data_IF_543656283938
#
_entry.id   IF_543656283938
#
_cell.length_a   1.000
_cell.length_b   1.000
_cell.length_c   1.000
_cell.angle_alpha   90.00
_cell.angle_beta   90.00
_cell.angle_gamma   90.00
#
_symmetry.space_group_name_H-M   'P 1'
#
loop_
_entity.id
_entity.type
_entity.pdbx_description
1 polymer ?
#
# COMPACT_ATOMS: atom_id res chain seq x y z
N UNK A 1 1.53 25.93 -2.82
CA UNK A 1 0.72 24.68 -3.13
C UNK A 1 2.00 23.00 -3.56
N UNK A 2 1.74 22.38 -2.70
CA UNK A 2 2.48 21.18 -2.89
C UNK A 2 2.47 20.13 -3.40
N UNK A 3 3.73 20.01 -4.84
CA UNK A 3 3.32 19.46 -5.99
C UNK A 3 3.84 17.58 -5.32
N UNK A 4 3.75 17.25 -4.29
CA UNK A 4 3.58 16.00 -3.93
C UNK A 4 1.81 15.49 -3.74
N UNK A 5 1.15 17.17 -3.16
CA UNK A 5 -0.14 16.75 -2.98
C UNK A 5 -1.29 16.27 -4.81
N UNK A 6 -0.69 17.56 -5.30
CA UNK A 6 -0.86 17.14 -6.94
C UNK A 6 -0.65 15.52 -7.20
N UNK A 7 0.47 14.67 -7.20
CA UNK A 7 0.48 13.34 -7.44
C UNK A 7 -0.72 12.47 -6.75
N UNK A 8 -1.11 12.76 -5.65
CA UNK A 8 -2.62 12.17 -4.86
C UNK A 8 -3.69 12.47 -5.38
N UNK A 9 -3.97 13.33 -6.12
CA UNK A 9 -5.43 13.83 -6.86
C UNK A 9 -5.13 12.73 -8.22
N UNK A 10 -3.50 12.70 -9.00
CA UNK A 10 -3.12 12.21 -10.43
C UNK A 10 -3.65 10.90 -10.27
N UNK A 11 -3.11 9.41 -8.98
CA UNK A 11 -2.97 8.74 -9.04
C UNK A 11 -4.82 7.98 -8.16
N UNK A 12 -5.93 8.82 -7.86
CA UNK A 12 -7.16 8.41 -7.66
C UNK A 12 -7.52 7.88 -8.19
N UNK A 13 -7.52 7.26 -9.82
CA UNK A 13 -8.30 6.84 -10.66
C UNK A 13 -7.86 5.59 -11.20
N UNK A 14 -7.80 4.90 -10.20
CA UNK A 14 -7.31 3.05 -10.39
C UNK A 14 -8.39 2.69 -9.65
N UNK A 15 -9.68 2.51 -10.93
CA UNK A 15 -10.88 2.06 -10.62
C UNK A 15 -11.15 1.17 -11.63
N UNK A 16 -10.38 0.80 -12.39
CA UNK A 16 -10.63 0.16 -13.56
C UNK A 16 -9.60 -0.82 -13.79
N UNK A 17 -10.37 -2.36 -14.03
CA UNK A 17 -9.92 -3.37 -14.27
C UNK A 17 -8.44 -3.33 -15.65
N UNK A 18 -7.39 -2.29 -15.59
CA UNK A 18 -6.60 -2.56 -16.11
C UNK A 18 -5.08 -3.64 -15.22
N UNK A 19 -4.49 -3.82 -15.92
CA UNK A 19 -3.03 -4.55 -15.09
C UNK A 19 -2.59 -4.16 -14.07
N UNK A 20 -2.74 -4.88 -12.71
CA UNK A 20 -2.64 -4.08 -11.34
C UNK A 20 -1.64 -3.17 -11.25
N UNK A 21 -2.20 -2.21 -10.80
CA UNK A 21 -1.32 -1.28 -11.39
C UNK A 21 0.15 -1.18 -10.23
N UNK A 22 1.62 -0.20 -10.89
CA UNK A 22 2.64 -0.69 -10.36
C UNK A 22 2.30 0.74 -9.33
N UNK A 23 3.07 -0.07 -7.92
CA UNK A 23 3.16 0.05 -6.53
C UNK A 23 3.75 1.69 -6.89
N UNK A 24 3.59 3.12 -6.18
CA UNK A 24 4.05 4.17 -5.97
C UNK A 24 5.07 3.97 -5.20
N UNK A 25 6.50 4.62 -4.96
CA UNK A 25 7.59 4.73 -4.21
C UNK A 25 7.08 4.70 -3.04
N UNK A 26 5.90 5.49 -2.51
CA UNK A 26 5.82 5.76 -0.90
C UNK A 26 4.87 4.21 -0.75
N UNK A 27 3.98 3.78 -1.86
CA UNK A 27 2.92 2.28 -1.30
C UNK A 27 4.44 1.32 -1.22
N UNK A 28 5.49 1.54 -2.26
CA UNK A 28 6.73 0.74 -1.92
C UNK A 28 7.49 0.34 -0.72
N UNK A 29 7.82 1.77 0.16
CA UNK A 29 8.19 1.79 1.35
C UNK A 29 7.03 1.25 2.53
N UNK A 30 5.85 1.43 2.26
CA UNK A 30 4.99 0.75 3.01
C UNK A 30 4.82 -0.42 3.08
N UNK A 31 4.79 -0.96 2.12
CA UNK A 31 4.86 -2.59 2.06
C UNK A 31 5.94 -3.41 2.21
N UNK A 32 7.17 -2.44 2.70
CA UNK A 32 8.64 -2.71 2.89
C UNK A 32 8.83 -2.98 4.74
N UNK A 33 8.02 -2.14 5.23
CA UNK A 33 7.58 -1.54 6.28
C UNK A 33 6.52 -2.61 6.84
N UNK A 34 5.68 -2.58 6.38
CA UNK A 34 4.78 -3.63 6.46
C UNK A 34 5.46 -5.49 6.28
N UNK A 35 6.27 -5.55 5.47
CA UNK A 35 7.07 -6.70 5.17
C UNK A 35 7.98 -7.01 6.92
N UNK A 36 8.67 -6.10 7.13
CA UNK A 36 8.87 -6.27 8.99
C UNK A 36 8.24 -6.22 9.60
N UNK A 37 6.97 -6.49 9.56
CA UNK A 37 6.15 -6.98 10.85
C UNK A 37 6.03 -5.34 11.67
N UNK A 38 6.11 -4.40 11.05
CA UNK A 38 5.68 -3.36 11.54
C UNK A 38 4.18 -2.77 11.65
N UNK A 39 3.50 -2.16 12.56
CA UNK A 39 2.20 -2.18 12.95
C UNK A 39 1.78 -0.69 12.04
N UNK A 40 0.65 -0.69 11.61
CA UNK A 40 0.17 0.56 11.00
C UNK A 40 0.72 2.44 11.88
N UNK A 41 0.34 1.98 13.52
CA UNK A 41 0.80 3.27 13.91
C UNK A 41 2.50 3.23 13.91
N UNK A 42 3.16 2.26 13.99
CA UNK A 42 4.76 2.29 13.55
C UNK A 42 5.62 3.16 12.29
N UNK A 43 4.52 2.34 11.14
CA UNK A 43 4.79 2.89 9.96
C UNK A 43 4.88 4.06 9.61
N UNK A 44 3.21 4.36 10.34
CA UNK A 44 2.86 6.07 10.49
C UNK A 44 3.94 7.25 10.91
N UNK A 45 4.50 6.52 12.49
CA UNK A 45 5.57 7.20 13.09
C UNK A 45 6.80 7.24 12.77
N UNK A 46 7.41 6.29 11.64
CA UNK A 46 8.74 5.95 10.82
C UNK A 46 8.49 6.87 9.91
N UNK A 47 7.23 7.25 9.12
CA UNK A 47 7.12 8.16 7.59
C UNK A 47 6.58 9.26 7.83
N UNK A 48 6.93 9.55 9.22
CA UNK A 48 5.97 11.25 9.88
C UNK A 48 4.77 11.27 9.02
N UNK A 49 3.74 10.56 8.90
CA UNK A 49 2.36 10.61 8.84
C UNK A 49 1.26 10.22 9.71
N UNK A 50 -0.17 10.46 9.37
CA UNK A 50 -0.51 9.88 10.19
C UNK A 50 -1.08 8.44 10.26
N UNK A 51 -2.00 7.76 10.96
CA UNK A 51 -2.43 6.58 10.67
C UNK A 51 -2.99 6.08 9.52
N UNK A 52 -4.29 7.28 9.52
CA UNK A 52 -5.18 7.16 8.72
C UNK A 52 -4.60 7.16 7.31
N UNK A 53 -3.75 8.32 7.41
CA UNK A 53 -3.12 7.98 5.47
C UNK A 53 -2.57 7.00 5.44
N UNK A 54 -1.90 5.99 6.27
CA UNK A 54 -1.35 4.75 6.22
C UNK A 54 -2.59 3.79 5.98
N UNK A 55 -3.16 3.41 6.57
CA UNK A 55 -4.38 2.84 6.04
C UNK A 55 -5.19 3.07 4.71
N UNK A 56 -5.11 4.01 4.15
CA UNK A 56 -5.47 4.52 2.86
C UNK A 56 -4.29 3.63 1.83
N UNK A 57 -2.86 4.49 1.92
CA UNK A 57 -1.87 3.56 1.46
C UNK A 57 -2.12 2.17 1.24
N UNK A 58 -2.35 1.20 2.58
CA UNK A 58 -2.77 0.07 2.59
C UNK A 58 -3.92 -0.79 1.96
N UNK A 59 -4.64 -0.14 1.23
CA UNK A 59 -5.86 -0.33 1.09
C UNK A 59 -5.52 0.00 -1.03
N UNK A 60 -4.55 0.94 -0.68
CA UNK A 60 -4.35 1.42 -2.27
C UNK A 60 -3.21 0.29 -2.85
N UNK A 61 -2.73 -0.15 -2.00
CA UNK A 61 -1.15 -1.43 -2.18
C UNK A 61 -2.25 -3.13 -2.48
N UNK A 62 -3.35 -3.20 -1.54
CA UNK A 62 -4.08 -4.23 -2.20
C UNK A 62 -5.25 -3.89 -3.29
N UNK A 63 -5.46 -3.14 -3.24
CA UNK A 63 -6.57 -3.10 -4.71
C UNK A 63 -5.56 -3.12 -5.76
N UNK A 64 -4.60 -2.78 -5.45
CA UNK A 64 -3.16 -2.58 -6.82
C UNK A 64 -2.58 -3.79 -7.04
N UNK A 65 -2.62 -5.25 -5.91
CA UNK A 65 -2.22 -6.13 -6.17
C UNK A 65 -3.45 -7.47 -6.48
N UNK A 66 -4.67 -7.24 -6.49
CA UNK A 66 -5.92 -7.97 -6.94
C UNK A 66 -6.27 -8.19 -5.62
N UNK A 67 -5.61 -8.32 -4.13
CA UNK A 67 -5.85 -8.62 -3.05
C UNK A 67 -7.74 -8.25 -2.16
N UNK A 68 -8.44 -8.62 -3.03
CA UNK A 68 -9.93 -8.47 -2.39
C UNK A 68 -9.99 -8.70 -0.65
N UNK A 69 -11.04 -7.80 -0.40
CA UNK A 69 -11.16 -8.07 1.02
C UNK A 69 -12.37 -9.56 0.97
N UNK A 70 -11.05 -10.46 1.61
CA UNK A 70 -12.11 -11.96 1.79
C UNK A 70 -12.17 -12.24 3.37
N UNK A 71 -12.62 -12.31 3.65
CA UNK A 71 -12.88 -12.50 5.36
C UNK A 71 -12.25 -13.43 6.06
N UNK A 72 -11.63 -14.78 5.04
CA UNK A 72 -10.52 -16.05 5.43
C UNK A 72 -9.64 -15.38 5.53
N UNK A 73 -9.19 -14.49 4.51
CA UNK A 73 -7.61 -13.83 4.36
C UNK A 73 -7.37 -13.14 4.98
N UNK A 74 -5.77 -13.08 5.61
CA UNK A 74 -5.36 -12.11 6.38
C UNK A 74 -4.70 -11.30 5.30
N UNK A 75 -5.51 -10.34 4.20
CA UNK A 75 -4.70 -9.72 3.12
C UNK A 75 -3.12 -9.08 3.43
N UNK A 76 -2.69 -8.41 4.68
CA UNK A 76 -1.62 -7.93 4.90
C UNK A 76 -0.38 -9.02 4.95
N UNK A 77 -0.80 -10.06 5.13
CA UNK A 77 0.27 -11.30 4.87
C UNK A 77 0.45 -11.64 3.79
N UNK A 78 -0.66 -11.84 2.59
CA UNK A 78 -0.42 -12.30 1.42
C UNK A 78 0.08 -11.17 0.40
N UNK A 79 -0.10 -9.71 0.85
CA UNK A 79 0.70 -8.75 0.33
C UNK A 79 2.08 -8.89 0.14
N UNK A 80 2.24 -9.15 1.91
CA UNK A 80 3.71 -8.94 2.13
C UNK A 80 4.49 -10.58 1.66
N UNK A 81 3.54 -11.65 1.52
CA UNK A 81 4.35 -13.33 0.96
C UNK A 81 4.33 -12.56 -0.82
N UNK A 82 3.42 -12.14 -1.18
CA UNK A 82 3.13 -11.24 -2.81
C UNK A 82 4.62 -11.00 -2.50
N UNK A 83 5.01 -9.89 -1.97
CA UNK A 83 6.05 -8.98 -1.91
C UNK A 83 7.49 -9.94 -1.84
N UNK A 84 7.99 -10.37 -1.01
CA UNK A 84 9.14 -11.46 -0.92
C UNK A 84 9.17 -12.37 -1.63
N UNK A 85 8.37 -12.96 -2.50
CA UNK A 85 8.11 -13.94 -3.51
C UNK A 85 9.37 -13.25 -5.03
N UNK A 86 8.70 -12.15 -4.91
CA UNK A 86 8.89 -11.29 -6.08
C UNK A 86 10.76 -10.74 -6.47
N UNK A 87 11.13 -10.98 -4.88
CA UNK A 87 12.40 -10.66 -4.84
C UNK A 87 13.69 -11.59 -4.89
N UNK A 88 12.82 -12.83 -5.28
CA UNK A 88 13.50 -14.05 -5.26
C UNK A 88 14.39 -14.49 -7.02
#
# INVERSE_FOLDING_TARGET
MDPQVIRQLLAGRAGDGRPLGRLTPRELEVLELMAKGRSNAAIAGNLVVTERAIAKHTSSIFAKRGLDVSDDDNRRALAVLTYLDQGR
#
